data_IF_553505544903
#
_entry.id   IF_553505544903
#
_cell.length_a   1.000
_cell.length_b   1.000
_cell.length_c   1.000
_cell.angle_alpha   90.00
_cell.angle_beta   90.00
_cell.angle_gamma   90.00
#
_symmetry.space_group_name_H-M   'P 1'
#
loop_
_entity.id
_entity.type
_entity.pdbx_description
1 polymer ?
#
# COMPACT_ATOMS: atom_id res chain seq x y z
N UNK A 1 5.35 -14.22 14.57
CA UNK A 1 5.68 -13.43 13.37
C UNK A 1 6.81 -12.06 13.30
N UNK A 2 7.77 -11.77 12.99
CA UNK A 2 8.80 -10.50 12.67
C UNK A 2 7.89 -9.33 12.50
N UNK A 3 7.63 -8.17 13.00
CA UNK A 3 7.23 -6.99 12.76
C UNK A 3 8.55 -6.24 12.37
N UNK A 4 8.59 -5.66 11.25
CA UNK A 4 9.64 -5.05 10.44
C UNK A 4 9.48 -4.12 9.57
N UNK A 5 10.19 -3.41 9.12
CA UNK A 5 9.53 -2.37 7.67
C UNK A 5 10.23 -3.26 6.45
N UNK A 6 9.14 -3.65 5.38
CA UNK A 6 9.41 -4.24 4.34
C UNK A 6 9.50 -3.25 3.07
N UNK A 7 10.55 -4.06 1.97
CA UNK A 7 10.57 -3.45 0.85
C UNK A 7 10.38 -4.43 -0.11
N UNK A 8 8.77 -4.38 -1.18
CA UNK A 8 8.41 -5.84 -2.26
C UNK A 8 8.99 -5.23 -2.86
N UNK A 9 9.86 -5.75 -3.92
CA UNK A 9 10.72 -4.94 -5.07
C UNK A 9 9.86 -5.82 -6.76
N UNK A 10 8.96 -5.87 -6.97
CA UNK A 10 8.74 -6.32 -7.98
C UNK A 10 9.03 -5.98 -9.53
N UNK A 11 9.71 -4.48 -9.57
CA UNK A 11 10.25 -4.29 -10.99
C UNK A 11 11.47 -3.49 -11.28
N UNK A 12 12.45 -3.47 -9.80
CA UNK A 12 13.43 -3.35 -9.86
C UNK A 12 13.91 -1.43 -9.25
N UNK A 13 12.40 -0.81 -8.83
CA UNK A 13 12.32 0.71 -9.06
C UNK A 13 13.07 0.79 -7.81
N UNK A 14 12.78 0.43 -6.89
CA UNK A 14 13.57 0.75 -5.29
C UNK A 14 15.40 0.56 -5.55
N UNK A 15 15.91 -0.30 -6.27
CA UNK A 15 17.33 -0.10 -6.81
C UNK A 15 18.02 1.31 -6.95
N UNK A 16 16.73 2.35 -8.10
CA UNK A 16 16.83 3.32 -8.05
C UNK A 16 16.90 4.95 -7.47
N UNK A 17 16.67 3.99 -6.16
CA UNK A 17 15.90 5.04 -4.88
C UNK A 17 16.98 4.85 -3.72
N UNK A 18 17.31 5.62 -2.75
CA UNK A 18 17.84 5.70 -1.72
C UNK A 18 17.68 6.10 -0.29
N UNK A 19 16.12 6.54 -0.22
CA UNK A 19 15.57 6.95 0.77
C UNK A 19 15.48 5.98 2.16
N UNK A 20 15.61 4.80 1.52
CA UNK A 20 15.50 3.43 2.32
C UNK A 20 16.81 3.02 3.61
N UNK A 21 18.14 3.72 2.38
CA UNK A 21 19.57 3.11 3.00
C UNK A 21 19.75 3.57 3.85
N UNK A 22 19.94 2.87 5.08
CA UNK A 22 20.19 3.19 6.55
C UNK A 22 19.26 2.86 7.37
N UNK A 23 17.93 3.12 6.77
CA UNK A 23 16.58 3.02 7.70
C UNK A 23 16.43 1.47 8.07
N UNK A 24 16.97 0.44 7.78
CA UNK A 24 16.63 -0.67 8.63
C UNK A 24 15.45 -1.42 7.92
N UNK A 25 15.05 -0.72 7.04
CA UNK A 25 13.98 -1.93 5.73
C UNK A 25 14.90 -3.10 5.35
N UNK A 26 13.90 -3.85 5.00
CA UNK A 26 14.64 -5.48 4.60
C UNK A 26 13.71 -5.64 3.07
N UNK A 27 14.48 -5.69 1.98
CA UNK A 27 14.28 -5.62 0.70
C UNK A 27 13.90 -6.90 0.38
N UNK A 28 12.41 -7.65 -0.31
CA UNK A 28 12.12 -8.60 -0.42
C UNK A 28 11.91 -8.48 -2.03
N UNK A 29 12.76 -9.09 -2.63
CA UNK A 29 13.04 -9.23 -4.37
C UNK A 29 12.14 -10.61 -4.67
N UNK A 30 11.02 -9.53 -5.67
CA UNK A 30 10.05 -10.16 -5.86
C UNK A 30 10.00 -10.68 -7.53
N UNK A 31 11.34 -9.58 -8.54
CA UNK A 31 11.23 -9.39 -9.67
C UNK A 31 11.29 -10.77 -10.15
N UNK A 32 11.51 -12.11 -9.84
CA UNK A 32 11.22 -13.92 -10.34
C UNK A 32 10.37 -14.35 -9.81
N UNK A 33 9.36 -13.41 -9.13
CA UNK A 33 7.81 -14.21 -9.46
C UNK A 33 6.71 -14.08 -10.51
N UNK A 34 6.46 -14.87 -11.37
CA UNK A 34 5.79 -15.27 -11.94
C UNK A 34 4.48 -15.47 -11.73
N UNK A 35 3.35 -14.75 -12.49
CA UNK A 35 2.13 -14.45 -12.48
C UNK A 35 1.61 -13.28 -11.29
N UNK A 36 2.75 -11.97 -11.37
CA UNK A 36 2.26 -11.18 -10.21
C UNK A 36 1.91 -9.74 -11.23
N UNK A 37 2.40 -9.97 -12.33
CA UNK A 37 1.99 -8.23 -12.66
C UNK A 37 0.89 -7.85 -13.24
N UNK A 38 0.33 -6.94 -12.64
CA UNK A 38 -1.34 -6.42 -12.78
C UNK A 38 -2.19 -7.13 -12.16
N UNK A 39 -2.27 -8.65 -12.51
CA UNK A 39 -2.98 -9.39 -11.88
C UNK A 39 -1.81 -10.77 -11.27
N UNK A 40 -2.65 -10.92 -9.74
CA UNK A 40 -1.76 -12.10 -9.26
C UNK A 40 -2.35 -13.42 -9.65
N UNK A 41 -1.99 -14.47 -9.83
CA UNK A 41 -2.08 -15.64 -10.02
C UNK A 41 -1.80 -16.63 -9.05
N UNK A 42 -2.71 -17.89 -8.53
CA UNK A 42 -2.39 -18.87 -7.39
C UNK A 42 -1.34 -19.30 -7.19
N UNK A 43 -0.20 -19.00 -8.08
CA UNK A 43 0.74 -19.19 -7.95
C UNK A 43 2.05 -18.27 -7.36
N UNK A 44 1.51 -16.87 -8.22
CA UNK A 44 2.23 -15.70 -7.51
C UNK A 44 1.73 -15.42 -6.14
N UNK A 45 0.49 -15.48 -5.56
CA UNK A 45 0.28 -15.34 -4.26
C UNK A 45 0.70 -16.24 -3.71
N UNK A 46 0.87 -17.86 -3.82
CA UNK A 46 1.54 -18.32 -3.23
C UNK A 46 3.50 -18.15 -2.85
N UNK A 47 3.83 -17.80 -3.78
CA UNK A 47 5.31 -17.26 -3.79
C UNK A 47 5.54 -15.79 -2.95
N UNK A 48 4.53 -15.02 -2.72
CA UNK A 48 4.11 -14.05 -1.71
C UNK A 48 4.04 -14.49 -0.61
N UNK A 49 3.13 -15.27 -0.40
CA UNK A 49 2.67 -15.80 0.76
C UNK A 49 4.56 -16.91 1.81
N UNK A 50 4.49 -17.30 1.11
CA UNK A 50 6.20 -17.72 1.49
C UNK A 50 7.08 -16.37 1.89
N UNK A 51 7.42 -15.98 0.91
CA UNK A 51 8.20 -14.56 1.07
C UNK A 51 7.81 -13.45 2.15
N UNK A 52 6.39 -13.71 2.31
CA UNK A 52 5.93 -12.94 3.29
C UNK A 52 5.72 -13.88 4.80
N UNK A 53 6.11 -15.36 5.44
CA UNK A 53 5.63 -15.87 6.42
C UNK A 53 6.14 -15.67 7.25
N UNK A 54 7.58 -15.30 7.61
CA UNK A 54 8.26 -14.73 8.83
C UNK A 54 7.75 -13.65 9.14
N UNK A 55 6.95 -12.70 8.44
CA UNK A 55 6.55 -11.47 9.03
C UNK A 55 5.04 -11.27 9.08
N UNK A 56 5.14 -9.90 10.31
CA UNK A 56 4.01 -9.68 10.81
C UNK A 56 3.08 -8.58 9.65
N UNK A 57 1.97 -7.96 10.57
CA UNK A 57 1.63 -7.02 9.86
C UNK A 57 2.08 -5.48 10.52
N UNK A 58 2.44 -5.69 10.89
CA UNK A 58 3.73 -4.57 11.55
C UNK A 58 5.01 -4.12 11.09
N UNK A 59 4.65 -2.53 10.68
CA UNK A 59 6.12 -2.06 9.95
C UNK A 59 5.28 -1.00 9.00
N UNK A 60 6.47 -0.40 8.33
CA UNK A 60 5.95 0.40 6.89
C UNK A 60 6.09 -0.45 5.85
N UNK A 61 5.29 -0.80 5.21
CA UNK A 61 5.63 -1.56 3.69
C UNK A 61 5.92 -0.87 2.63
N UNK A 62 6.80 -0.94 1.82
CA UNK A 62 6.52 -0.37 0.31
C UNK A 62 6.36 -1.61 -0.83
N UNK A 63 5.18 -1.51 -1.30
CA UNK A 63 4.86 -2.11 -2.36
C UNK A 63 5.27 -1.92 -3.72
N UNK A 64 6.13 -1.82 -4.57
CA UNK A 64 6.18 -1.13 -5.55
C UNK A 64 5.09 -0.44 -6.29
N UNK A 65 5.03 -0.27 -7.96
CA UNK A 65 4.30 0.79 -8.16
C UNK A 65 2.62 0.40 -8.12
N UNK A 66 1.53 1.08 -8.89
CA UNK A 66 0.12 1.04 -8.95
C UNK A 66 -0.27 -0.87 -9.02
N UNK A 67 0.18 -1.61 -9.77
CA UNK A 67 -0.15 -2.68 -10.07
C UNK A 67 -0.12 -3.51 -9.22
N UNK A 68 0.96 -3.62 -7.88
CA UNK A 68 0.50 -3.87 -6.81
C UNK A 68 0.12 -4.08 -5.77
N UNK A 69 -1.07 -3.25 -5.83
CA UNK A 69 -1.54 -3.05 -4.67
C UNK A 69 -2.37 -3.69 -4.07
N UNK A 70 -2.38 -4.66 -4.67
CA UNK A 70 -3.38 -6.04 -3.89
C UNK A 70 -2.19 -6.57 -3.14
N UNK A 71 -0.97 -6.48 -3.29
CA UNK A 71 -0.23 -6.70 -2.27
C UNK A 71 -0.48 -6.57 -0.52
N UNK A 72 -1.16 -5.42 -0.66
CA UNK A 72 -1.99 -4.81 0.68
C UNK A 72 -2.86 -6.18 1.67
N UNK A 73 -3.18 -6.93 0.50
CA UNK A 73 -4.04 -8.21 1.04
C UNK A 73 -3.29 -9.42 1.60
N UNK A 74 -1.68 -9.54 1.51
CA UNK A 74 -1.41 -10.57 2.00
C UNK A 74 -0.60 -9.69 3.59
N UNK A 75 -0.78 -8.44 3.99
CA UNK A 75 -0.53 -8.35 5.21
C UNK A 75 -1.75 -8.01 6.09
N UNK A 76 -3.30 -7.85 5.57
CA UNK A 76 -4.42 -7.95 6.38
C UNK A 76 -4.86 -9.48 6.65
N UNK A 77 -4.25 -10.78 5.92
CA UNK A 77 -4.59 -11.74 6.10
C UNK A 77 -3.81 -12.04 7.02
N UNK A 78 -3.12 -11.31 7.69
CA UNK A 78 -2.21 -11.75 8.90
C UNK A 78 -2.46 -11.03 10.44
N UNK A 79 -3.68 -10.12 10.32
CA UNK A 79 -4.60 -9.90 11.37
C UNK A 79 -5.58 -10.28 11.53
N UNK A 80 -5.75 -11.25 12.59
CA UNK A 80 -6.55 -12.40 13.25
C UNK A 80 -8.09 -11.59 14.09
N UNK A 81 -7.58 -10.08 14.59
CA UNK A 81 -9.12 -9.76 15.58
C UNK A 81 -9.07 -8.72 14.36
N UNK A 82 -10.66 -8.08 14.92
CA UNK A 82 -11.10 -7.20 14.06
C UNK A 82 -10.52 -5.83 13.89
N UNK A 83 -10.59 -5.21 12.86
CA UNK A 83 -9.72 -4.00 12.41
C UNK A 83 -10.55 -2.90 11.61
N UNK A 84 -10.17 -1.42 11.68
CA UNK A 84 -10.86 -0.78 10.39
C UNK A 84 -9.24 -0.52 9.52
N UNK A 85 -10.06 -0.37 8.22
CA UNK A 85 -8.89 -0.42 6.91
C UNK A 85 -9.45 1.44 6.53
N UNK A 86 -8.20 1.76 6.66
CA UNK A 86 -7.62 3.46 6.21
C UNK A 86 -7.30 2.91 4.66
N UNK A 87 -7.66 3.65 3.53
CA UNK A 87 -7.19 3.69 2.67
C UNK A 87 -7.11 4.90 1.87
N UNK A 88 -6.06 5.38 0.77
CA UNK A 88 -6.11 6.65 -0.14
C UNK A 88 -5.42 6.16 -1.23
N UNK A 89 -6.45 6.42 -2.01
CA UNK A 89 -5.75 6.02 -3.29
C UNK A 89 -6.66 6.68 -4.48
N UNK A 90 -6.64 7.37 -5.46
CA UNK A 90 -7.39 8.29 -6.35
C UNK A 90 -8.23 7.03 -7.38
N UNK A 91 -8.18 5.72 -6.73
CA UNK A 91 -9.36 4.53 -7.32
C UNK A 91 -10.18 4.27 -6.47
N UNK A 92 -11.29 3.52 -6.89
CA UNK A 92 -12.71 3.27 -5.72
C UNK A 92 -11.49 1.41 -5.79
N UNK A 93 -10.55 1.02 -6.49
CA UNK A 93 -10.10 -0.58 -6.49
C UNK A 93 -11.57 -1.58 -6.14
N UNK A 94 -12.34 -1.45 -6.49
CA UNK A 94 -13.64 -2.22 -6.36
C UNK A 94 -14.38 -3.33 -7.40
N UNK A 95 -13.42 -3.11 -8.39
CA UNK A 95 -14.29 -3.93 -9.79
C UNK A 95 -14.31 -5.03 -9.65
N UNK A 96 -14.98 -5.69 -10.41
CA UNK A 96 -15.01 -7.03 -10.81
C UNK A 96 -13.93 -7.16 -11.27
N UNK A 97 -13.35 -8.98 -11.15
CA UNK A 97 -11.71 -8.98 -11.65
C UNK A 97 -12.12 -9.20 -13.34
N UNK A 98 -11.85 -8.77 -14.21
CA UNK A 98 -11.73 -9.12 -15.94
C UNK A 98 -11.33 -10.42 -16.59
N UNK A 99 -10.88 -11.53 -15.21
CA UNK A 99 -10.62 -12.57 -15.26
C UNK A 99 -10.75 -13.42 -14.28
N UNK A 100 -12.11 -14.51 -14.22
CA UNK A 100 -12.34 -14.78 -13.24
C UNK A 100 -11.22 -15.95 -12.10
N UNK A 101 -11.21 -15.64 -10.85
CA UNK A 101 -10.32 -16.52 -10.68
C UNK A 101 -8.93 -16.13 -10.51
N UNK A 102 -8.61 -14.33 -10.79
CA UNK A 102 -7.35 -13.67 -10.70
C UNK A 102 -8.15 -12.62 -9.70
N UNK A 103 -6.90 -12.22 -9.20
CA UNK A 103 -6.87 -10.74 -8.51
C UNK A 103 -6.29 -9.53 -9.02
N UNK A 104 -6.26 -8.24 -9.05
CA UNK A 104 -5.95 -7.59 -9.28
C UNK A 104 -6.02 -5.96 -8.84
N UNK A 105 -5.35 -5.11 -8.75
CA UNK A 105 -5.28 -3.83 -8.71
C UNK A 105 -6.40 -3.42 -7.75
N UNK A 106 -6.73 -3.01 -9.22
CA UNK A 106 -8.42 -2.83 -9.33
C UNK A 106 -9.40 -3.33 -8.87
N UNK A 107 -9.02 -4.37 -8.08
CA UNK A 107 -10.18 -5.35 -7.29
C UNK A 107 -9.75 -5.55 -5.73
N UNK A 108 -9.21 -4.84 -5.56
CA UNK A 108 -8.21 -5.67 -4.71
C UNK A 108 -9.38 -4.99 -2.78
N UNK A 109 -10.19 -3.75 -3.01
CA UNK A 109 -10.68 -3.78 -2.04
C UNK A 109 -12.33 -4.51 -1.89
N UNK A 110 -12.33 -4.86 -2.82
CA UNK A 110 -13.64 -6.00 -2.94
C UNK A 110 -12.44 -7.19 -2.61
N UNK A 111 -12.11 -7.59 -3.28
CA UNK A 111 -11.07 -8.87 -2.83
C UNK A 111 -11.17 -9.36 -1.33
N UNK A 112 -10.16 -8.07 -0.80
CA UNK A 112 -10.27 -7.98 0.67
C UNK A 112 -11.74 -8.05 1.38
N UNK A 113 -12.87 -7.43 1.19
CA UNK A 113 -14.26 -7.89 1.54
C UNK A 113 -14.97 -8.78 1.58
N UNK A 114 -14.45 -9.65 0.14
CA UNK A 114 -14.60 -10.86 0.24
C UNK A 114 -14.02 -12.00 1.29
N UNK A 115 -12.31 -11.72 1.15
CA UNK A 115 -12.05 -12.79 2.06
C UNK A 115 -11.73 -12.31 3.53
N UNK A 116 -11.62 -11.17 4.16
CA UNK A 116 -11.68 -10.38 5.29
C UNK A 116 -13.18 -9.94 5.99
N UNK A 117 -14.51 -9.91 5.19
CA UNK A 117 -15.28 -9.21 5.76
C UNK A 117 -15.92 -9.77 7.08
N UNK A 118 -15.40 -10.63 7.94
CA UNK A 118 -15.83 -10.88 9.04
C UNK A 118 -14.80 -10.30 9.83
N UNK A 119 -13.60 -9.46 9.51
CA UNK A 119 -12.33 -8.94 10.26
C UNK A 119 -12.91 -7.52 9.88
N UNK A 120 -12.83 -6.91 8.72
CA UNK A 120 -13.46 -5.57 8.36
C UNK A 120 -14.35 -5.06 9.08
N UNK A 121 -13.95 -4.50 10.04
CA UNK A 121 -14.93 -3.09 10.37
C UNK A 121 -15.45 -2.29 9.80
N UNK A 122 -14.82 -1.16 9.27
CA UNK A 122 -14.79 -0.41 8.50
C UNK A 122 -14.28 -0.19 7.39
N UNK A 123 -14.20 0.36 6.30
CA UNK A 123 -12.93 0.96 5.40
C UNK A 123 -13.30 2.18 4.97
N UNK A 124 -12.31 3.33 5.35
CA UNK A 124 -12.78 4.34 4.71
C UNK A 124 -11.53 4.81 3.88
N UNK A 125 -12.39 5.15 2.52
CA UNK A 125 -11.49 5.62 1.36
C UNK A 125 -11.54 7.14 1.02
N UNK A 126 -10.54 7.53 0.96
CA UNK A 126 -9.81 8.50 0.54
C UNK A 126 -9.37 8.70 -1.19
N UNK A 127 -10.34 9.29 -1.65
CA UNK A 127 -10.34 9.23 -3.74
C UNK A 127 -9.69 10.46 -4.00
N UNK A 128 -9.21 11.83 -2.90
CA UNK A 128 -8.87 12.63 -3.04
C UNK A 128 -8.66 13.85 -2.06
N UNK A 129 -8.45 15.07 -2.26
CA UNK A 129 -8.75 15.95 -0.57
C UNK A 129 -10.16 16.09 -0.21
N UNK A 130 -10.76 16.39 -0.89
CA UNK A 130 -12.28 16.55 -0.09
C UNK A 130 -13.14 15.28 -0.58
N UNK A 131 -12.68 14.44 -1.18
CA UNK A 131 -13.60 13.10 -1.53
C UNK A 131 -13.01 11.62 -0.90
N UNK A 132 -14.53 11.45 0.12
CA UNK A 132 -14.32 10.44 1.09
C UNK A 132 -15.28 9.47 0.96
N UNK A 133 -15.31 8.17 1.09
CA UNK A 133 -16.53 7.01 1.14
C UNK A 133 -16.16 6.29 2.41
N UNK A 134 -16.84 5.57 3.34
CA UNK A 134 -17.25 5.14 4.22
C UNK A 134 -17.79 4.08 4.23
N UNK A 135 -17.54 3.09 4.30
CA UNK A 135 -18.04 1.54 4.67
C UNK A 135 -17.99 1.01 6.20
N UNK A 136 -19.28 0.70 6.97
CA UNK A 136 -19.12 0.54 8.06
C UNK A 136 -18.85 2.19 9.22
N UNK A 137 -18.95 1.29 10.17
CA UNK A 137 -18.48 2.56 11.56
C UNK A 137 -17.26 2.48 11.85
N UNK A 138 -15.96 3.08 12.10
CA UNK A 138 -14.62 3.23 12.57
C UNK A 138 -14.85 3.40 14.09
N UNK A 139 -14.13 2.34 14.73
CA UNK A 139 -14.37 1.66 16.08
C UNK A 139 -12.66 2.39 16.64
N UNK A 140 -12.36 3.33 17.15
CA UNK A 140 -10.95 3.66 17.76
C UNK A 140 -10.28 2.76 18.66
N UNK A 141 -10.87 1.83 19.39
CA UNK A 141 -10.71 1.10 20.40
C UNK A 141 -9.72 -0.68 19.60
N UNK A 142 -10.55 -0.88 18.50
CA UNK A 142 -9.97 -1.20 17.63
C UNK A 142 -8.24 -1.35 17.01
N UNK A 143 -7.69 -1.93 16.50
CA UNK A 143 -6.33 -1.86 15.42
C UNK A 143 -6.67 -0.76 14.25
N UNK A 144 -6.38 -0.02 13.59
CA UNK A 144 -6.25 0.29 12.11
C UNK A 144 -4.96 -0.19 11.31
N UNK A 145 -5.10 -0.71 10.39
CA UNK A 145 -4.28 -0.69 9.01
C UNK A 145 -4.74 0.10 8.46
N UNK A 146 -3.19 0.77 7.45
CA UNK A 146 -3.21 2.01 6.72
C UNK A 146 -2.70 1.39 5.36
N UNK A 147 -3.12 1.57 4.31
CA UNK A 147 -3.01 1.57 2.64
C UNK A 147 -3.24 2.59 2.06
N UNK A 148 -1.89 2.92 1.03
CA UNK A 148 -1.60 4.10 0.21
C UNK A 148 -1.44 4.14 -1.02
N UNK A 149 -2.08 3.99 -1.83
CA UNK A 149 -1.71 4.02 -3.17
C UNK A 149 -1.27 5.65 -3.25
N UNK A 150 -0.08 5.91 -4.06
CA UNK A 150 0.60 7.51 -4.22
C UNK A 150 -0.50 8.30 -5.28
N UNK A 151 -0.79 7.12 -5.76
CA UNK A 151 -2.17 8.07 -7.26
C UNK A 151 -2.98 9.14 -6.58
N UNK A 152 -3.47 9.02 -5.43
CA UNK A 152 -3.91 9.86 -4.80
C UNK A 152 -4.07 11.55 -5.07
N UNK A 153 -2.44 11.54 -4.78
CA UNK A 153 -1.35 12.68 -4.67
C UNK A 153 -1.87 13.29 -6.05
N UNK A 154 -1.36 14.60 -5.68
CA UNK A 154 -1.18 15.59 -7.42
C UNK A 154 -0.05 15.27 -8.14
N UNK A 155 0.10 15.44 -9.10
CA UNK A 155 0.90 15.14 -10.15
C UNK A 155 2.38 16.16 -10.01
N UNK A 156 1.81 17.13 -9.35
CA UNK A 156 3.11 17.94 -8.33
C UNK A 156 4.27 17.34 -7.15
N UNK A 157 3.48 16.80 -6.59
CA UNK A 157 3.95 15.40 -5.43
C UNK A 157 4.93 14.17 -6.25
N UNK A 158 3.81 13.85 -6.84
CA UNK A 158 4.30 12.18 -7.62
C UNK A 158 4.09 12.31 -9.25
N UNK A 159 4.42 10.79 -9.32
CA UNK A 159 4.55 10.45 -10.86
C UNK A 159 4.27 8.61 -10.78
N UNK A 160 2.66 8.40 -10.91
CA UNK A 160 2.22 6.64 -10.56
C UNK A 160 2.20 6.67 -12.38
N UNK A 161 2.27 4.59 -12.20
CA UNK A 161 1.43 4.75 -13.32
C UNK A 161 -0.09 4.30 -13.75
N UNK A 162 -0.68 5.17 -12.97
CA UNK A 162 -2.10 5.99 -13.25
C UNK A 162 -2.58 6.91 -13.10
N UNK A 163 -3.54 7.42 -13.31
CA UNK A 163 -4.05 8.63 -13.33
C UNK A 163 -4.09 9.05 -12.23
N UNK A 164 -3.74 10.37 -11.70
CA UNK A 164 -3.64 11.06 -10.83
C UNK A 164 -4.84 12.08 -9.54
N UNK A 165 -4.63 11.55 -8.84
CA UNK A 165 -5.95 12.77 -8.19
C UNK A 165 -5.15 14.12 -7.72
N UNK A 166 -5.33 14.68 -6.48
CA UNK A 166 -5.33 16.33 -6.47
C UNK A 166 -4.61 16.63 -5.14
N UNK A 167 -4.78 15.61 -4.29
CA UNK A 167 -4.30 15.74 -2.45
C UNK A 167 -2.67 15.95 -2.59
N UNK A 168 -2.12 17.07 -1.66
CA UNK A 168 -0.61 17.51 -1.68
C UNK A 168 -0.13 16.18 -0.66
N UNK A 169 1.34 15.97 -0.49
CA UNK A 169 1.54 15.50 0.77
C UNK A 169 1.53 16.27 2.21
N UNK A 170 1.20 17.23 2.23
CA UNK A 170 0.91 18.22 3.70
C UNK A 170 -0.34 17.63 4.16
N UNK A 171 -1.14 17.98 2.73
CA UNK A 171 -2.68 17.55 3.56
C UNK A 171 -3.09 16.09 3.15
N UNK A 172 -2.49 15.04 2.92
CA UNK A 172 -2.37 13.73 3.24
C UNK A 172 -2.05 13.42 4.60
N UNK A 173 -0.69 14.18 4.98
CA UNK A 173 -0.62 14.27 6.61
C UNK A 173 -1.21 14.37 7.57
N UNK A 174 -2.29 15.70 7.61
CA UNK A 174 -3.19 16.42 7.83
C UNK A 174 -4.31 15.27 8.25
N UNK A 175 -4.68 14.56 7.49
CA UNK A 175 -5.57 13.22 7.15
C UNK A 175 -5.12 12.57 7.98
N UNK A 176 -3.88 12.06 7.91
CA UNK A 176 -3.30 10.58 8.67
C UNK A 176 -3.39 11.04 9.95
N UNK A 177 -2.87 12.32 10.11
CA UNK A 177 -2.77 12.83 11.84
C UNK A 177 -4.39 12.70 12.71
N UNK A 178 -5.21 13.31 11.81
CA UNK A 178 -6.45 12.59 12.69
C UNK A 178 -6.74 11.74 12.63
N UNK A 179 -7.40 10.64 11.90
CA UNK A 179 -7.54 9.46 11.05
C UNK A 179 -6.96 8.51 12.43
N UNK A 180 -5.48 8.54 12.56
CA UNK A 180 -4.74 8.20 13.68
C UNK A 180 -4.74 8.39 15.10
N UNK A 181 -5.51 9.28 15.18
CA UNK A 181 -5.60 9.73 16.51
C UNK A 181 -6.22 9.24 17.61
N UNK A 182 -5.09 8.93 19.01
CA UNK A 182 -5.64 7.96 19.91
C UNK A 182 -5.34 6.16 19.21
N UNK A 183 -5.12 6.02 17.80
CA UNK A 183 -5.54 4.89 17.24
C UNK A 183 -4.23 3.47 17.48
N UNK A 184 -3.99 2.22 17.80
CA UNK A 184 -3.06 1.14 17.54
C UNK A 184 -2.99 1.12 16.12
N UNK A 185 -2.05 1.30 15.39
CA UNK A 185 -1.53 0.99 14.12
C UNK A 185 -1.12 -0.06 13.72
N UNK A 186 -1.90 -1.14 13.29
CA UNK A 186 -1.48 -2.26 13.10
C UNK A 186 -0.22 -2.42 11.84
N UNK A 187 -0.34 -1.74 11.04
CA UNK A 187 0.36 -1.93 9.88
C UNK A 187 0.06 -0.43 8.74
N UNK A 188 1.41 -0.36 7.86
CA UNK A 188 0.86 0.53 6.88
C UNK A 188 1.89 -0.18 5.70
N UNK A 189 1.15 0.32 4.76
CA UNK A 189 1.74 -0.10 3.16
C UNK A 189 1.49 1.04 2.13
N UNK A 190 2.43 1.82 1.57
CA UNK A 190 2.61 2.19 0.43
C UNK A 190 3.33 1.93 -0.83
N UNK A 191 2.02 1.55 -1.92
CA UNK A 191 2.31 1.58 -3.16
C UNK A 191 2.54 2.75 -4.50
N UNK A 192 2.52 2.59 -5.39
CA UNK A 192 2.51 3.93 -6.17
C UNK A 192 3.65 4.24 -6.89
N UNK A 193 4.53 3.88 -6.75
CA UNK A 193 5.77 3.91 -7.36
C UNK A 193 5.69 4.54 -9.32
N UNK A 194 6.42 4.88 -9.68
CA UNK A 194 6.44 5.22 -10.82
C UNK A 194 7.02 4.13 -11.74
N UNK A 195 6.93 3.95 -13.12
CA UNK A 195 6.87 2.75 -13.97
C UNK A 195 8.29 3.02 -14.87
N UNK A 196 8.44 1.84 -15.21
CA UNK A 196 9.64 1.91 -16.12
C UNK A 196 8.93 2.05 -17.43
N UNK A 197 9.50 2.98 -18.55
CA UNK A 197 9.18 2.68 -19.78
C UNK A 197 10.55 2.77 -20.65
N UNK A 198 10.43 1.98 -21.75
CA UNK A 198 11.47 1.48 -22.43
C UNK A 198 12.60 1.12 -21.48
N UNK A 199 11.79 0.05 -21.05
CA UNK A 199 13.01 -0.85 -19.72
C UNK A 199 14.07 0.27 -18.84
N UNK A 200 13.73 1.80 -18.87
CA UNK A 200 14.32 2.51 -18.12
C UNK A 200 13.25 3.59 -17.37
N UNK A 201 13.84 3.66 -15.87
CA UNK A 201 13.04 4.56 -14.76
C UNK A 201 13.44 6.16 -15.40
N UNK A 202 11.99 7.12 -15.42
CA UNK A 202 12.65 8.31 -15.46
C UNK A 202 13.14 8.91 -14.38
N UNK A 203 14.29 9.57 -14.14
CA UNK A 203 15.15 10.23 -13.22
C UNK A 203 14.59 11.21 -11.97
N UNK A 204 13.94 11.96 -12.98
CA UNK A 204 12.91 13.13 -12.51
C UNK A 204 11.57 12.39 -11.52
N UNK A 205 10.98 11.26 -11.94
CA UNK A 205 9.72 10.77 -11.38
C UNK A 205 10.13 10.02 -10.34
N UNK A 206 11.74 8.95 -10.87
CA UNK A 206 12.31 8.34 -9.26
C UNK A 206 12.42 9.48 -8.18
N UNK A 207 12.82 10.55 -8.41
CA UNK A 207 13.51 11.93 -7.63
C UNK A 207 12.08 12.04 -6.89
N UNK A 208 10.96 12.64 -7.32
CA UNK A 208 9.72 13.08 -6.93
C UNK A 208 9.04 11.65 -5.93
N UNK A 209 9.04 10.43 -6.42
CA UNK A 209 8.55 9.33 -5.42
C UNK A 209 9.29 9.05 -4.72
N UNK A 210 11.27 9.05 -4.48
CA UNK A 210 11.94 9.13 -3.64
C UNK A 210 11.15 10.45 -2.66
N UNK A 211 11.13 11.32 -2.76
CA UNK A 211 11.03 12.40 -1.40
C UNK A 211 9.79 12.23 -0.95
N UNK A 212 8.83 11.42 -1.82
CA UNK A 212 6.87 11.39 -0.88
C UNK A 212 7.63 10.35 -0.53
N UNK A 213 8.19 9.63 -0.64
CA UNK A 213 8.49 7.63 0.27
C UNK A 213 9.31 8.19 1.76
N UNK A 214 10.50 9.40 1.46
CA UNK A 214 10.93 9.97 2.64
C UNK A 214 10.11 10.52 3.34
N UNK A 215 9.21 11.12 2.79
CA UNK A 215 8.40 11.85 3.63
C UNK A 215 7.22 11.01 4.91
N UNK A 216 6.84 10.18 3.80
CA UNK A 216 6.24 9.05 4.68
C UNK A 216 6.41 8.35 5.49
N UNK A 217 7.83 7.95 5.03
CA UNK A 217 8.69 6.72 5.77
C UNK A 217 8.92 7.58 7.36
N UNK A 218 9.42 9.07 7.07
CA UNK A 218 9.62 9.75 8.32
C UNK A 218 8.59 10.33 8.94
N UNK A 219 7.42 10.49 8.54
CA UNK A 219 6.00 10.36 9.25
C UNK A 219 5.79 9.07 9.97
N UNK A 220 5.84 8.22 9.55
CA UNK A 220 5.03 6.81 9.64
C UNK A 220 6.37 5.97 11.35
N UNK A 221 7.84 6.47 11.20
CA UNK A 221 8.91 6.35 11.84
C UNK A 221 8.83 6.07 13.38
N UNK A 222 7.84 6.69 13.97
CA UNK A 222 7.77 6.50 15.24
C UNK A 222 6.02 6.20 16.14
N UNK A 223 5.29 5.73 14.67
CA UNK A 223 3.76 5.75 14.94
C UNK A 223 3.65 4.28 14.72
N UNK A 224 4.42 3.32 14.12
CA UNK A 224 4.01 1.67 13.72
C UNK A 224 5.23 0.97 14.99
N UNK A 225 4.50 0.29 15.58
CA UNK A 225 4.69 -1.00 16.07
C UNK A 225 5.73 -1.87 14.90
N UNK A 226 7.17 -1.88 15.40
CA UNK A 226 7.46 -2.87 14.98
C UNK A 226 8.72 -4.63 16.09
#
# INVERSE_FOLDING_TARGET
MINTDLMLNFTGIYDEMSFWRGQGYKMIDCRDFSGTAMYVDADGEAAIRKALSPYGPGGVHFLDNGNYHYASRFFLEKLDEPFDLLVFDHHHDDQEPMIAGLRSCGSWIRDAREDFGDKINSITLYLGKDEVERTGRPDPSIPLYISIDKDVLATSEVRTNWDQGNMTIPEMIEILKKEMDGRNIAGVDICGECAEKDSLFNPEEVRMNEKADNALSEFFFSKVKR
#
